data_IF_993803816619
#
_entry.id   IF_993803816619
#
_cell.length_a   1.000
_cell.length_b   1.000
_cell.length_c   1.000
_cell.angle_alpha   90.00
_cell.angle_beta   90.00
_cell.angle_gamma   90.00
#
_symmetry.space_group_name_H-M   'P 1'
#
loop_
_entity.id
_entity.type
_entity.pdbx_description
1 polymer ?
#
# COMPACT_ATOMS: atom_id res chain seq x y z
N UNK A 1 -13.16 33.17 27.92
CA UNK A 1 -13.71 31.85 27.76
C UNK A 1 -12.88 30.71 27.57
N UNK A 2 -12.18 29.74 28.63
CA UNK A 2 -11.11 29.27 28.33
C UNK A 2 -11.25 28.04 26.95
N UNK A 3 -10.48 27.68 26.05
CA UNK A 3 -11.01 26.97 25.18
C UNK A 3 -11.19 25.60 25.34
N UNK A 4 -10.79 25.38 26.50
CA UNK A 4 -11.49 23.88 26.94
C UNK A 4 -12.70 23.58 26.61
N UNK A 5 -13.08 24.45 27.52
CA UNK A 5 -14.94 25.11 27.70
C UNK A 5 -15.81 24.85 26.71
N UNK A 6 -14.79 25.87 25.39
CA UNK A 6 -15.57 26.04 23.95
C UNK A 6 -15.51 24.61 23.29
N UNK A 7 -14.41 23.74 23.25
CA UNK A 7 -14.55 22.39 22.28
C UNK A 7 -15.25 21.86 22.81
N UNK A 8 -15.57 21.13 24.54
CA UNK A 8 -16.46 20.52 25.04
C UNK A 8 -17.91 20.65 24.91
N UNK A 9 -18.35 22.06 24.83
CA UNK A 9 -19.44 22.22 24.21
C UNK A 9 -19.92 21.98 23.00
N UNK A 10 -19.14 22.53 21.90
CA UNK A 10 -19.26 22.31 20.67
C UNK A 10 -19.54 20.65 20.24
N UNK A 11 -18.43 19.94 20.89
CA UNK A 11 -18.08 18.26 20.54
C UNK A 11 -19.96 17.68 21.57
N UNK A 12 -20.17 17.72 22.64
CA UNK A 12 -20.76 17.65 23.18
C UNK A 12 -22.39 17.93 22.43
N UNK A 13 -22.56 19.37 22.21
CA UNK A 13 -23.84 19.15 20.64
C UNK A 13 -23.66 18.59 19.50
N UNK A 14 -22.47 18.73 18.98
CA UNK A 14 -22.09 17.71 17.93
C UNK A 14 -22.74 16.69 17.91
N UNK A 15 -22.56 15.64 18.58
CA UNK A 15 -22.85 13.97 19.55
C UNK A 15 -24.19 14.44 19.70
N UNK A 16 -25.22 14.94 20.10
CA UNK A 16 -26.72 15.12 20.54
C UNK A 16 -26.95 15.54 18.95
N UNK A 17 -26.73 16.44 18.40
CA UNK A 17 -27.29 16.58 16.71
C UNK A 17 -27.36 15.21 15.61
N UNK A 18 -26.28 14.80 15.80
CA UNK A 18 -26.12 13.24 15.05
C UNK A 18 -26.75 12.31 15.73
N UNK A 19 -27.13 12.21 16.65
CA UNK A 19 -28.32 11.10 17.46
C UNK A 19 -29.62 11.63 16.92
N UNK A 20 -29.85 12.68 17.01
CA UNK A 20 -31.21 13.28 16.73
C UNK A 20 -31.67 13.22 14.84
N UNK A 21 -30.71 13.21 14.11
CA UNK A 21 -31.26 12.77 12.65
C UNK A 21 -29.94 11.93 12.00
N UNK A 22 -30.05 10.32 12.61
CA UNK A 22 -29.20 9.43 12.34
C UNK A 22 -29.18 9.19 11.28
N UNK A 23 -30.27 9.41 10.24
CA UNK A 23 -30.01 8.84 8.46
C UNK A 23 -29.23 9.68 7.70
N UNK A 24 -29.30 11.34 8.26
CA UNK A 24 -28.56 11.66 7.38
C UNK A 24 -26.97 11.52 7.53
N UNK A 25 -26.84 11.98 8.74
CA UNK A 25 -25.26 11.95 9.41
C UNK A 25 -24.90 10.57 8.69
N UNK A 26 -26.01 9.22 8.80
CA UNK A 26 -25.10 7.94 8.87
C UNK A 26 -24.66 7.95 7.48
N UNK A 27 -25.56 8.88 6.07
CA UNK A 27 -25.32 8.71 5.08
C UNK A 27 -23.94 8.74 4.24
N UNK A 28 -23.38 10.42 5.33
CA UNK A 28 -22.41 10.99 5.20
C UNK A 28 -21.24 10.60 5.68
N UNK A 29 -20.89 9.54 6.81
CA UNK A 29 -20.17 8.78 7.33
C UNK A 29 -20.06 7.90 6.41
N UNK A 30 -20.76 7.16 5.70
CA UNK A 30 -21.30 5.79 5.38
C UNK A 30 -20.14 6.28 3.56
N UNK A 31 -20.97 7.47 3.27
CA UNK A 31 -20.04 7.67 1.71
C UNK A 31 -18.50 8.04 2.34
N UNK A 32 -18.48 8.87 3.18
CA UNK A 32 -16.52 8.71 3.82
C UNK A 32 -15.54 7.24 4.05
N UNK A 33 -16.73 6.28 5.04
CA UNK A 33 -16.09 5.09 4.58
C UNK A 33 -15.89 4.35 3.73
N UNK A 34 -16.69 4.20 2.66
CA UNK A 34 -16.45 3.55 1.50
C UNK A 34 -15.18 4.45 0.45
N UNK A 35 -15.46 5.45 0.63
CA UNK A 35 -14.16 6.24 -0.12
C UNK A 35 -12.92 5.81 0.47
N UNK A 36 -12.47 6.12 1.92
CA UNK A 36 -11.36 5.39 2.49
C UNK A 36 -11.14 3.87 2.63
N UNK A 37 -12.47 3.19 2.19
CA UNK A 37 -11.96 1.83 1.70
C UNK A 37 -11.62 1.84 0.59
N UNK A 38 -11.98 2.06 -0.55
CA UNK A 38 -10.83 2.14 -1.92
C UNK A 38 -9.74 2.69 -1.58
N UNK A 39 -9.47 3.98 -1.59
CA UNK A 39 -8.23 4.22 -1.27
C UNK A 39 -7.22 3.77 0.05
N UNK A 40 -7.77 3.17 0.76
CA UNK A 40 -6.90 2.39 1.42
C UNK A 40 -6.90 0.57 1.11
N UNK A 41 -7.76 0.52 0.40
CA UNK A 41 -7.99 -0.98 0.00
C UNK A 41 -6.22 -1.05 -1.36
N UNK A 42 -6.59 0.00 -2.18
CA UNK A 42 -5.49 0.33 -3.11
C UNK A 42 -3.93 0.27 -2.43
N UNK A 43 -3.90 1.19 -1.00
CA UNK A 43 -2.71 1.51 -0.88
C UNK A 43 -2.47 0.21 0.37
N UNK A 44 -3.60 -0.66 0.85
CA UNK A 44 -3.30 -2.07 1.41
C UNK A 44 -2.56 -2.86 0.46
N UNK A 45 -2.97 -2.95 -0.68
CA UNK A 45 -2.75 -3.96 -1.54
C UNK A 45 -0.72 -3.50 -2.33
N UNK A 46 -0.65 -1.79 -2.69
CA UNK A 46 0.43 -1.38 -2.64
C UNK A 46 1.43 -1.64 -1.82
N UNK A 47 1.57 -1.69 -0.62
CA UNK A 47 1.93 -1.57 0.66
C UNK A 47 2.35 -2.53 0.43
N UNK A 48 2.08 -3.71 0.64
CA UNK A 48 1.92 -5.18 1.10
C UNK A 48 2.70 -5.99 -0.73
N UNK A 49 2.63 -5.78 -1.74
CA UNK A 49 2.98 -5.44 -3.20
C UNK A 49 5.04 -4.95 -3.08
N UNK A 50 5.07 -4.24 -2.47
CA UNK A 50 6.10 -2.67 -2.26
C UNK A 50 6.87 -3.45 -1.19
N UNK A 51 6.53 -4.32 0.10
CA UNK A 51 7.08 -5.55 0.73
C UNK A 51 7.91 -6.99 -0.22
N UNK A 52 6.81 -6.90 -0.99
CA UNK A 52 7.28 -8.75 -1.80
C UNK A 52 8.72 -8.01 -2.30
N UNK A 53 8.02 -6.95 -3.35
CA UNK A 53 9.39 -6.39 -4.14
C UNK A 53 10.78 -5.96 -3.21
N UNK A 54 10.34 -5.64 -2.53
CA UNK A 54 11.61 -5.09 -1.61
C UNK A 54 12.20 -6.40 -1.18
N UNK A 55 11.78 -7.57 -0.61
CA UNK A 55 12.19 -8.80 -0.42
C UNK A 55 12.99 -9.63 -1.33
N UNK A 56 12.67 -9.12 -2.58
CA UNK A 56 13.06 -10.02 -4.03
C UNK A 56 13.99 -8.81 -4.40
N UNK A 57 14.19 -7.90 -4.15
CA UNK A 57 15.41 -6.89 -4.18
C UNK A 57 16.77 -7.35 -3.29
N UNK A 58 16.00 -7.57 -2.07
CA UNK A 58 17.52 -7.52 -1.47
C UNK A 58 18.09 -9.44 -1.00
N UNK A 59 17.15 -10.27 -2.39
CA UNK A 59 17.80 -11.17 -2.80
C UNK A 59 18.33 -11.11 -4.11
N UNK A 60 18.32 -10.10 -4.44
CA UNK A 60 18.74 -9.63 -6.28
C UNK A 60 20.41 -10.33 -6.36
N UNK A 61 19.98 -11.37 -6.45
CA UNK A 61 21.16 -12.43 -7.42
C UNK A 61 21.66 -12.24 -8.57
N UNK A 62 22.90 -12.25 -9.20
CA UNK A 62 23.17 -12.29 -10.55
C UNK A 62 23.14 -14.09 -10.59
N UNK A 63 22.75 -14.25 -11.53
CA UNK A 63 22.56 -15.93 -10.84
C UNK A 63 23.69 -16.17 -12.64
N UNK A 64 24.64 -16.88 -12.39
CA UNK A 64 26.02 -17.02 -13.53
C UNK A 64 25.40 -18.56 -13.98
N UNK A 65 24.92 -19.37 -14.79
CA UNK A 65 24.84 -20.64 -14.89
C UNK A 65 26.21 -20.59 -15.87
N UNK A 66 26.07 -21.90 -15.11
CA UNK A 66 27.85 -23.00 -16.00
C UNK A 66 26.96 -23.80 -17.47
N UNK A 67 27.73 -24.05 -18.23
CA UNK A 67 27.68 -25.02 -19.61
C UNK A 67 27.79 -26.11 -18.79
N UNK A 68 26.85 -27.45 -19.64
CA UNK A 68 26.63 -28.47 -18.93
C UNK A 68 28.73 -29.24 -19.47
N UNK A 69 28.65 -29.75 -18.39
CA UNK A 69 30.12 -30.11 -18.28
C UNK A 69 31.41 -29.81 -18.18
N UNK A 70 31.18 -28.17 -17.80
CA UNK A 70 32.44 -27.71 -17.62
C UNK A 70 33.60 -28.04 -16.41
N UNK A 71 34.51 -28.02 -16.69
CA UNK A 71 35.84 -28.46 -15.96
C UNK A 71 35.85 -27.65 -14.87
N UNK A 72 36.85 -28.12 -14.03
CA UNK A 72 36.98 -27.44 -12.31
C UNK A 72 38.10 -26.31 -12.80
N UNK A 73 38.97 -26.53 -13.84
CA UNK A 73 39.58 -25.47 -14.23
C UNK A 73 38.66 -24.06 -14.59
N UNK A 74 37.70 -24.13 -15.64
CA UNK A 74 36.42 -23.10 -15.89
C UNK A 74 35.80 -22.60 -14.71
N UNK A 75 35.45 -23.58 -14.18
CA UNK A 75 34.93 -23.11 -12.78
C UNK A 75 35.63 -22.11 -11.83
N UNK A 76 37.08 -22.81 -11.93
CA UNK A 76 37.93 -21.31 -11.07
C UNK A 76 38.28 -20.04 -11.90
N UNK A 77 38.42 -20.54 -13.21
CA UNK A 77 38.21 -19.02 -13.45
C UNK A 77 37.00 -17.67 -13.30
N UNK A 78 35.71 -18.46 -13.21
CA UNK A 78 34.68 -17.77 -12.99
C UNK A 78 34.56 -17.18 -12.10
N UNK A 79 35.00 -18.44 -10.97
CA UNK A 79 35.16 -17.82 -9.07
C UNK A 79 36.02 -16.47 -9.17
N UNK A 80 37.11 -16.16 -9.58
CA UNK A 80 38.43 -15.94 -9.76
C UNK A 80 37.68 -14.58 -9.99
N UNK A 81 37.02 -14.47 -11.12
CA UNK A 81 36.80 -13.48 -11.94
C UNK A 81 35.87 -12.45 -11.07
N UNK A 82 34.95 -13.74 -10.45
CA UNK A 82 33.76 -13.36 -9.24
C UNK A 82 34.46 -12.33 -8.14
N UNK A 83 35.05 -13.02 -7.47
CA UNK A 83 36.11 -12.64 -6.22
C UNK A 83 36.82 -11.50 -6.73
N UNK A 84 37.52 -10.84 -7.83
CA UNK A 84 38.15 -9.64 -8.36
C UNK A 84 36.80 -8.26 -8.32
N UNK A 85 35.78 -8.89 -8.70
CA UNK A 85 34.47 -7.69 -8.95
C UNK A 85 34.37 -6.72 -7.78
N UNK A 86 34.56 -5.60 -7.23
CA UNK A 86 34.47 -4.95 -5.74
C UNK A 86 33.19 -4.86 -5.94
N UNK A 87 32.38 -4.70 -6.39
CA UNK A 87 30.60 -4.81 -6.67
C UNK A 87 29.74 -5.77 -6.08
N UNK A 88 30.73 -6.62 -5.75
CA UNK A 88 30.44 -8.40 -5.03
C UNK A 88 30.44 -7.91 -3.46
N UNK A 89 28.96 -8.49 -2.87
CA UNK A 89 28.70 -8.38 -1.50
C UNK A 89 29.30 -10.03 -0.72
N UNK A 90 28.77 -11.07 -1.64
CA UNK A 90 28.86 -12.56 -1.34
C UNK A 90 28.45 -13.48 -2.74
N UNK A 91 29.29 -14.49 -2.77
CA UNK A 91 28.52 -15.43 -3.67
C UNK A 91 28.77 -16.84 -3.23
N UNK A 92 28.02 -17.62 -3.82
CA UNK A 92 27.81 -19.20 -3.60
C UNK A 92 27.55 -20.12 -4.80
N UNK A 93 28.26 -20.69 -4.84
CA UNK A 93 28.25 -21.58 -5.86
C UNK A 93 27.22 -22.78 -5.91
N UNK A 94 26.32 -23.40 -6.80
CA UNK A 94 25.13 -23.98 -6.68
C UNK A 94 25.46 -25.42 -7.81
N UNK A 95 25.35 -26.34 -7.01
CA UNK A 95 25.35 -27.58 -8.30
C UNK A 95 24.10 -27.79 -8.72
N UNK A 96 24.51 -28.87 -9.93
CA UNK A 96 22.63 -29.01 -10.40
C UNK A 96 21.67 -30.08 -9.54
N UNK A 97 22.47 -30.68 -8.42
CA UNK A 97 21.76 -31.51 -7.55
C UNK A 97 21.29 -30.72 -6.25
N UNK A 98 22.09 -29.68 -6.18
CA UNK A 98 21.67 -28.46 -5.03
C UNK A 98 20.00 -27.68 -5.66
N UNK A 99 20.87 -27.38 -6.88
CA UNK A 99 19.51 -26.64 -7.68
C UNK A 99 18.13 -27.50 -7.97
N UNK A 100 18.37 -28.91 -7.75
CA UNK A 100 17.15 -29.83 -8.47
C UNK A 100 16.70 -29.89 -6.41
N UNK A 101 17.33 -29.96 -5.83
CA UNK A 101 16.91 -30.01 -4.26
C UNK A 101 16.02 -28.91 -4.13
N UNK A 102 16.64 -27.91 -3.76
CA UNK A 102 16.05 -27.04 -3.76
C UNK A 102 14.77 -26.61 -4.53
N UNK A 103 14.97 -26.62 -5.78
CA UNK A 103 13.72 -26.48 -6.90
C UNK A 103 12.06 -27.51 -6.25
N UNK A 104 12.75 -28.71 -5.73
CA UNK A 104 11.99 -29.60 -5.32
C UNK A 104 10.95 -28.84 -3.76
N UNK A 105 11.68 -28.34 -3.29
CA UNK A 105 11.26 -28.11 -1.78
C UNK A 105 11.07 -26.58 -2.15
N UNK A 106 11.10 -25.62 -2.80
CA UNK A 106 10.26 -23.98 -3.35
C UNK A 106 8.88 -24.81 -4.22
N UNK A 107 8.94 -25.42 -4.72
CA UNK A 107 7.69 -25.93 -5.82
C UNK A 107 7.54 -27.37 -5.33
N UNK A 108 6.83 -27.73 -4.53
CA UNK A 108 6.49 -29.21 -4.00
C UNK A 108 5.47 -29.91 -5.67
N UNK A 109 4.78 -28.51 -6.12
CA UNK A 109 3.58 -29.50 -6.61
C UNK A 109 4.95 -30.01 -8.44
N UNK A 110 5.30 -29.23 -8.66
CA UNK A 110 6.43 -29.14 -9.49
C UNK A 110 7.46 -30.05 -9.57
N UNK A 111 8.08 -30.42 -8.14
CA UNK A 111 9.21 -30.61 -7.69
C UNK A 111 8.78 -32.44 -8.08
N UNK A 112 8.02 -33.10 -8.54
CA UNK A 112 7.75 -34.53 -9.01
C UNK A 112 8.03 -34.26 -10.24
N UNK A 113 7.57 -33.27 -11.18
CA UNK A 113 7.94 -33.47 -12.82
C UNK A 113 9.76 -33.71 -12.87
N UNK A 114 10.37 -33.19 -11.96
CA UNK A 114 12.03 -33.68 -11.99
C UNK A 114 12.06 -35.23 -12.02
N UNK A 115 11.10 -35.99 -11.05
CA UNK A 115 11.59 -37.48 -11.36
C UNK A 115 11.63 -38.33 -12.02
N UNK A 116 10.20 -37.82 -13.35
CA UNK A 116 10.05 -38.07 -14.58
C UNK A 116 11.08 -37.89 -15.57
N UNK A 117 12.11 -36.50 -15.40
CA UNK A 117 13.40 -36.95 -16.20
C UNK A 117 14.40 -37.67 -16.40
N UNK A 118 15.00 -38.20 -16.97
CA UNK A 118 16.36 -39.55 -16.63
C UNK A 118 17.05 -38.45 -16.50
N UNK A 119 17.39 -37.47 -16.98
CA UNK A 119 18.67 -36.72 -16.52
C UNK A 119 18.26 -35.22 -16.32
N UNK A 120 19.19 -34.44 -14.85
CA UNK A 120 18.60 -33.16 -14.43
C UNK A 120 19.06 -32.07 -15.60
N UNK A 121 17.51 -31.46 -15.50
CA UNK A 121 18.35 -29.93 -16.41
C UNK A 121 18.71 -29.00 -16.37
N UNK A 122 18.51 -28.75 -14.95
CA UNK A 122 19.02 -27.69 -13.90
C UNK A 122 20.77 -27.33 -14.13
N UNK A 123 21.04 -26.92 -14.64
CA UNK A 123 22.19 -25.87 -14.78
C UNK A 123 23.07 -26.01 -13.18
N UNK A 124 24.64 -26.32 -13.00
CA UNK A 124 24.95 -25.14 -12.09
C UNK A 124 25.28 -23.82 -12.34
N UNK A 125 25.04 -23.16 -11.31
CA UNK A 125 25.44 -21.98 -11.63
C UNK A 125 26.37 -21.41 -9.95
N UNK A 126 26.48 -19.95 -10.49
CA UNK A 126 27.08 -18.95 -8.98
C UNK A 126 26.18 -18.10 -9.31
N UNK A 127 25.42 -18.14 -7.32
CA UNK A 127 24.74 -17.01 -7.52
C UNK A 127 24.92 -15.87 -6.14
N UNK A 128 25.08 -14.69 -6.86
CA UNK A 128 25.64 -13.75 -6.64
C UNK A 128 25.35 -12.73 -6.15
N UNK A 129 25.52 -12.06 -4.89
CA UNK A 129 24.54 -10.80 -4.27
C UNK A 129 25.88 -9.77 -4.43
N UNK A 130 25.16 -8.44 -5.00
CA UNK A 130 25.53 -7.42 -4.86
C UNK A 130 25.53 -6.70 -3.66
N UNK A 131 26.14 -5.96 -3.69
CA UNK A 131 26.56 -4.25 -2.45
C UNK A 131 25.33 -3.45 -3.11
N UNK A 132 24.53 -2.91 -2.02
CA UNK A 132 23.51 -2.30 -2.59
C UNK A 132 23.88 -1.12 -2.85
N UNK A 133 25.17 -0.06 -2.91
CA UNK A 133 25.73 0.94 -3.83
C UNK A 133 26.23 0.79 -5.28
N UNK A 134 26.19 -0.67 -5.68
CA UNK A 134 26.58 -0.82 -6.93
C UNK A 134 25.01 -1.84 -7.85
N UNK A 135 24.18 -1.18 -6.95
CA UNK A 135 23.05 -2.06 -7.71
C UNK A 135 22.28 -0.89 -9.34
N UNK A 136 22.84 -0.32 -9.18
CA UNK A 136 23.03 0.40 -10.74
C UNK A 136 22.56 -0.21 -12.00
N UNK A 137 21.89 -0.44 -12.33
CA UNK A 137 21.04 -1.39 -13.38
C UNK A 137 22.32 -1.32 -14.56
N UNK A 138 22.79 -0.64 -15.08
CA UNK A 138 23.69 0.02 -16.15
C UNK A 138 25.09 -0.92 -15.77
N UNK A 139 25.48 -0.34 -14.62
CA UNK A 139 26.67 -1.89 -13.73
C UNK A 139 26.49 -3.10 -13.67
N UNK A 140 25.15 -3.17 -13.14
CA UNK A 140 25.23 -4.74 -13.55
C UNK A 140 25.25 -5.50 -14.58
N UNK A 141 24.43 -5.08 -15.97
CA UNK A 141 24.57 -5.09 -16.83
C UNK A 141 26.04 -5.44 -17.43
N UNK A 142 26.59 -4.71 -17.58
CA UNK A 142 28.07 -4.59 -17.69
C UNK A 142 28.76 -5.83 -16.99
N UNK A 143 28.21 -6.34 -16.19
CA UNK A 143 29.08 -7.30 -15.43
C UNK A 143 28.39 -8.23 -15.85
N UNK A 144 27.08 -8.67 -16.00
CA UNK A 144 26.31 -9.86 -16.64
C UNK A 144 27.04 -10.35 -18.27
N UNK A 145 27.31 -9.23 -18.63
CA UNK A 145 27.69 -9.03 -20.33
C UNK A 145 29.67 -9.60 -19.85
N UNK A 146 29.73 -9.03 -18.98
CA UNK A 146 31.37 -9.14 -19.03
C UNK A 146 31.86 -11.16 -18.56
N UNK A 147 30.88 -11.53 -17.46
CA UNK A 147 30.83 -12.66 -17.18
C UNK A 147 30.22 -13.66 -18.45
N UNK A 148 29.23 -13.12 -19.09
CA UNK A 148 29.08 -13.94 -19.91
C UNK A 148 30.35 -14.44 -21.02
N UNK A 149 30.92 -13.43 -21.23
CA UNK A 149 32.61 -14.24 -22.18
C UNK A 149 33.39 -14.94 -21.69
N UNK A 150 33.15 -15.07 -20.18
CA UNK A 150 34.20 -16.24 -19.69
C UNK A 150 33.56 -17.79 -20.31
N UNK A 151 34.73 -18.20 -20.24
CA UNK A 151 34.74 -19.74 -20.80
C UNK A 151 34.23 -20.89 -19.95
N UNK A 152 32.96 -21.47 -20.04
CA UNK A 152 32.02 -22.09 -19.21
C UNK A 152 31.00 -21.46 -18.80
N UNK A 153 30.84 -20.35 -18.88
CA UNK A 153 29.59 -19.96 -18.72
C UNK A 153 28.62 -20.05 -20.13
N UNK A 154 27.42 -20.35 -19.51
CA UNK A 154 26.09 -20.44 -20.64
C UNK A 154 25.37 -19.24 -20.43
N UNK A 155 24.89 -18.83 -19.69
CA UNK A 155 24.32 -17.51 -19.65
C UNK A 155 24.30 -16.76 -18.10
N UNK A 156 24.38 -15.58 -17.93
CA UNK A 156 24.41 -14.68 -17.13
C UNK A 156 23.05 -13.43 -16.45
N UNK A 157 21.71 -14.13 -15.78
CA UNK A 157 20.41 -13.73 -15.85
C UNK A 157 20.74 -12.63 -14.53
N UNK A 158 19.95 -11.98 -14.63
CA UNK A 158 19.58 -10.99 -13.87
C UNK A 158 18.43 -10.38 -14.16
N UNK A 159 16.86 -10.79 -12.94
CA UNK A 159 16.41 -10.35 -12.97
C UNK A 159 15.23 -9.23 -12.59
N UNK A 160 16.06 -7.89 -12.56
CA UNK A 160 16.13 -6.88 -12.95
C UNK A 160 14.79 -6.32 -13.76
N UNK A 161 14.77 -6.51 -15.01
CA UNK A 161 13.53 -6.67 -15.85
C UNK A 161 12.61 -7.08 -15.46
N UNK A 162 11.97 -8.27 -14.87
CA UNK A 162 10.75 -8.56 -14.15
C UNK A 162 10.96 -8.21 -13.00
N UNK A 163 11.28 -7.37 -11.70
CA UNK A 163 11.14 -7.03 -11.01
C UNK A 163 10.80 -5.22 -11.35
N UNK A 164 11.90 -4.78 -12.30
CA UNK A 164 10.94 -3.53 -12.93
C UNK A 164 9.63 -3.48 -13.25
N UNK A 165 9.78 -4.76 -14.67
CA UNK A 165 7.84 -4.79 -15.11
C UNK A 165 6.79 -4.66 -13.69
N UNK A 166 7.45 -5.31 -12.82
CA UNK A 166 6.37 -5.24 -11.03
C UNK A 166 6.27 -4.14 -10.60
N UNK A 167 7.14 -3.34 -10.45
CA UNK A 167 7.11 -2.29 -10.15
C UNK A 167 6.51 -1.30 -11.06
N UNK A 168 6.76 -1.01 -12.27
CA UNK A 168 6.01 -0.60 -13.50
C UNK A 168 4.42 -0.91 -12.44
N UNK A 169 4.41 -2.27 -12.82
CA UNK A 169 2.82 -2.58 -12.20
C UNK A 169 2.26 -1.70 -11.07
N UNK A 170 2.86 -2.34 -9.89
CA UNK A 170 2.74 -1.52 -8.33
C UNK A 170 2.14 -0.36 -8.19
N UNK A 171 3.27 0.69 -9.59
CA UNK A 171 3.16 1.92 -9.04
C UNK A 171 2.04 2.57 -10.15
N UNK A 172 1.46 1.70 -11.71
CA UNK A 172 0.29 1.44 -11.93
C UNK A 172 -0.70 1.74 -11.16
N UNK A 173 -0.87 0.33 -10.15
CA UNK A 173 -2.04 0.26 -9.32
C UNK A 173 -2.36 1.44 -8.10
N UNK A 174 -0.86 2.01 -7.83
CA UNK A 174 -1.09 2.76 -6.81
C UNK A 174 -1.75 4.17 -7.29
N UNK A 175 -0.80 4.97 -8.92
CA UNK A 175 -1.76 5.96 -9.17
C UNK A 175 -3.29 5.75 -9.24
N UNK A 176 -3.62 4.72 -10.09
CA UNK A 176 -4.89 4.25 -10.16
C UNK A 176 -6.15 4.60 -8.89
N UNK A 177 -5.15 3.61 -7.68
CA UNK A 177 -5.66 3.82 -6.36
C UNK A 177 -6.04 5.12 -6.11
N UNK A 178 -5.39 6.06 -5.89
CA UNK A 178 -5.02 7.87 -5.91
C UNK A 178 -6.01 8.24 -6.26
N UNK A 179 -6.32 7.99 -7.92
CA UNK A 179 -6.73 8.70 -8.49
C UNK A 179 -8.45 8.15 -8.22
N UNK A 180 -8.71 7.09 -8.32
CA UNK A 180 -10.08 6.50 -7.89
C UNK A 180 -10.51 6.99 -6.45
N UNK A 181 -9.97 6.95 -5.46
CA UNK A 181 -9.40 7.18 -4.64
C UNK A 181 -10.12 8.69 -4.36
N UNK A 182 -9.56 9.60 -4.77
CA UNK A 182 -9.36 10.82 -5.00
C UNK A 182 -10.71 11.13 -4.77
N UNK A 183 -11.42 10.71 -6.51
CA UNK A 183 -12.41 11.43 -7.11
C UNK A 183 -13.80 10.65 -6.17
N UNK A 184 -13.74 9.47 -5.63
CA UNK A 184 -14.55 9.21 -4.40
C UNK A 184 -14.65 10.49 -3.22
N UNK A 185 -13.40 10.47 -2.87
CA UNK A 185 -13.42 11.28 -1.38
C UNK A 185 -13.70 12.76 -1.86
N UNK A 186 -13.76 13.50 -3.29
CA UNK A 186 -14.11 14.58 -3.65
C UNK A 186 -15.60 14.35 -3.67
N UNK A 187 -16.25 13.55 -4.11
CA UNK A 187 -17.76 13.05 -3.60
C UNK A 187 -18.49 12.72 -2.24
N UNK A 188 -17.44 12.40 -1.66
CA UNK A 188 -17.83 12.07 0.26
C UNK A 188 -17.42 13.34 0.66
N UNK A 189 -16.79 14.93 -0.14
CA UNK A 189 -16.54 16.13 0.69
C UNK A 189 -18.28 16.91 0.34
N UNK A 190 -18.17 16.52 -1.14
CA UNK A 190 -19.60 17.31 -1.87
C UNK A 190 -20.69 16.59 -1.04
N UNK A 191 -20.88 15.96 -0.55
CA UNK A 191 -22.40 15.48 -0.15
C UNK A 191 -21.99 15.65 1.30
N UNK A 192 -20.90 15.53 2.18
CA UNK A 192 -20.56 16.48 3.41
C UNK A 192 -21.45 17.03 3.52
N UNK A 193 -20.56 18.35 3.13
CA UNK A 193 -21.26 20.09 2.40
C UNK A 193 -22.77 19.87 2.00
N UNK A 194 -23.37 19.50 1.33
CA UNK A 194 -24.86 19.36 0.99
C UNK A 194 -25.68 18.77 2.81
N UNK A 195 -25.34 17.66 3.28
CA UNK A 195 -25.74 17.40 4.32
C UNK A 195 -25.44 18.52 5.25
N UNK A 196 -24.12 18.80 5.58
CA UNK A 196 -24.38 20.36 6.39
C UNK A 196 -25.31 21.23 6.13
N UNK A 197 -25.66 21.43 4.94
CA UNK A 197 -25.85 22.49 4.48
C UNK A 197 -27.52 22.77 4.97
N UNK A 198 -28.32 21.41 4.15
CA UNK A 198 -29.67 21.03 4.66
C UNK A 198 -29.69 21.43 6.45
N UNK A 199 -28.63 20.55 7.16
CA UNK A 199 -28.44 20.75 8.66
C UNK A 199 -28.80 22.48 8.85
N UNK A 200 -27.80 23.11 8.49
CA UNK A 200 -27.62 24.71 8.43
C UNK A 200 -28.77 25.51 8.39
N UNK A 201 -29.52 25.15 7.39
CA UNK A 201 -31.02 25.60 6.88
C UNK A 201 -32.08 25.01 7.88
N UNK A 202 -32.34 24.25 8.29
CA UNK A 202 -33.23 23.11 9.57
C UNK A 202 -32.99 24.39 10.38
N UNK A 203 -31.84 24.62 10.78
CA UNK A 203 -31.50 25.36 11.98
C UNK A 203 -31.51 26.69 12.36
N UNK A 204 -31.81 27.09 10.92
CA UNK A 204 -32.20 28.66 10.62
C UNK A 204 -32.60 29.76 11.49
N UNK A 205 -33.60 29.30 12.29
CA UNK A 205 -34.18 29.77 13.29
C UNK A 205 -33.67 29.77 14.99
N UNK A 206 -33.01 28.50 15.12
CA UNK A 206 -31.61 28.62 16.20
C UNK A 206 -30.46 29.54 16.13
N UNK A 207 -29.85 29.65 14.88
CA UNK A 207 -28.98 30.35 14.87
C UNK A 207 -29.17 32.24 14.56
N UNK A 208 -30.55 32.12 14.33
CA UNK A 208 -30.55 33.50 14.26
C UNK A 208 -31.29 34.28 16.04
N UNK A 209 -31.49 33.44 16.56
CA UNK A 209 -31.29 33.67 18.45
C UNK A 209 -30.44 33.98 18.77
N UNK A 210 -29.63 32.71 18.34
CA UNK A 210 -27.66 32.81 19.16
C UNK A 210 -26.85 34.15 18.72
N UNK A 211 -27.54 34.59 17.20
CA UNK A 211 -27.21 36.19 17.03
C UNK A 211 -27.18 37.06 17.58
N UNK A 212 -28.75 36.72 17.63
CA UNK A 212 -29.36 38.15 18.82
C UNK A 212 -28.86 38.07 20.02
N UNK A 213 -28.38 37.01 20.40
CA UNK A 213 -27.90 37.27 22.02
C UNK A 213 -26.35 37.29 22.34
N UNK A 214 -25.99 37.65 21.19
CA UNK A 214 -24.63 38.34 20.87
C UNK A 214 -23.68 37.00 20.36
N UNK A 215 -23.94 35.88 20.04
CA UNK A 215 -23.03 34.63 19.80
C UNK A 215 -22.39 35.03 18.53
N UNK A 216 -20.97 34.89 18.21
CA UNK A 216 -19.36 35.24 16.93
C UNK A 216 -20.04 34.34 16.18
N UNK A 217 -20.05 34.50 15.05
CA UNK A 217 -19.81 33.80 13.81
C UNK A 217 -19.09 32.44 13.99
N UNK A 218 -17.93 32.74 15.01
CA UNK A 218 -17.08 31.32 15.26
C UNK A 218 -17.53 30.44 15.72
N UNK A 219 -18.64 30.52 17.49
CA UNK A 219 -19.12 29.94 17.57
C UNK A 219 -20.03 28.89 17.07
N UNK A 220 -21.14 29.74 16.18
CA UNK A 220 -21.86 28.96 15.26
C UNK A 220 -20.83 28.19 13.85
N UNK A 221 -20.19 28.26 13.96
CA UNK A 221 -19.41 27.89 12.45
C UNK A 221 -18.32 26.57 13.44
N UNK A 222 -18.22 26.88 14.56
CA UNK A 222 -17.65 25.60 15.41
C UNK A 222 -18.45 24.71 15.42
N UNK A 223 -19.34 24.57 15.57
CA UNK A 223 -20.32 23.12 15.85
C UNK A 223 -20.49 22.67 15.05
N UNK A 224 -20.67 23.10 13.61
CA UNK A 224 -20.94 22.44 12.28
C UNK A 224 -19.45 21.55 11.79
N UNK A 225 -18.41 22.66 11.71
CA UNK A 225 -16.85 22.35 12.04
C UNK A 225 -16.94 21.10 12.58
N UNK A 226 -17.30 20.53 14.09
CA UNK A 226 -17.33 19.73 14.72
C UNK A 226 -17.75 18.14 14.94
N UNK A 227 -18.89 18.99 14.14
CA UNK A 227 -20.11 17.71 13.58
C UNK A 227 -19.79 16.93 11.88
N UNK A 228 -18.66 18.16 11.30
CA UNK A 228 -17.87 17.08 9.89
C UNK A 228 -16.93 16.71 10.29
N UNK A 229 -16.02 17.27 11.28
CA UNK A 229 -14.87 16.21 12.05
C UNK A 229 -15.18 14.41 12.81
N UNK A 230 -16.07 15.11 13.21
CA UNK A 230 -16.41 13.63 13.78
C UNK A 230 -17.57 12.41 12.63
N UNK A 231 -18.17 13.10 11.59
CA UNK A 231 -18.33 12.27 10.66
C UNK A 231 -17.06 11.63 10.20
N UNK A 232 -16.14 12.13 9.71
CA UNK A 232 -15.12 12.02 8.95
C UNK A 232 -14.44 11.28 9.81
N UNK A 233 -14.28 11.10 11.38
CA UNK A 233 -13.50 10.09 12.36
C UNK A 233 -14.09 9.40 12.25
N UNK A 234 -15.79 8.97 12.35
CA UNK A 234 -15.90 8.49 12.14
C UNK A 234 -16.07 7.37 11.03
N UNK A 235 -16.14 8.03 9.73
CA UNK A 235 -16.08 7.25 8.72
C UNK A 235 -14.50 6.40 8.20
N UNK A 236 -13.62 7.22 8.88
CA UNK A 236 -12.18 6.56 8.49
C UNK A 236 -12.53 5.35 10.31
N UNK A 237 -12.70 5.30 11.39
CA UNK A 237 -12.37 4.13 12.08
C UNK A 237 -13.81 2.80 11.43
N UNK A 238 -15.06 3.36 10.58
CA UNK A 238 -15.54 1.97 9.93
C UNK A 238 -14.74 1.62 8.76
N UNK A 239 -14.10 3.00 7.99
CA UNK A 239 -12.81 2.69 6.85
C UNK A 239 -12.08 1.07 7.49
N UNK A 240 -11.47 1.62 8.58
CA UNK A 240 -10.40 0.74 8.85
C UNK A 240 -10.89 -0.61 9.39
N UNK A 241 -11.76 -0.53 10.24
CA UNK A 241 -12.52 -1.91 10.77
C UNK A 241 -12.92 -2.59 9.05
N UNK A 242 -13.40 -2.14 8.07
CA UNK A 242 -13.53 -2.98 7.29
C UNK A 242 -12.29 -3.75 6.45
N UNK A 243 -11.18 -2.79 6.66
CA UNK A 243 -9.81 -2.97 5.60
C UNK A 243 -9.29 -4.26 6.73
N UNK A 244 -9.64 -3.81 8.27
CA UNK A 244 -9.11 -4.93 9.06
C UNK A 244 -9.86 -6.16 8.36
N UNK A 245 -10.91 -6.16 8.86
CA UNK A 245 -11.41 -7.74 8.29
C UNK A 245 -11.37 -8.44 7.19
N UNK A 246 -11.17 -7.60 6.02
CA UNK A 246 -10.77 -7.81 4.45
C UNK A 246 -9.07 -8.44 4.79
N UNK A 247 -8.55 -7.83 5.24
CA UNK A 247 -7.25 -8.29 5.73
C UNK A 247 -7.03 -9.61 5.89
N UNK A 248 -7.93 -9.28 7.30
CA UNK A 248 -8.22 -11.05 7.87
C UNK A 248 -8.32 -11.93 7.47
N UNK A 249 -9.78 -12.37 6.67
CA UNK A 249 -10.28 -12.68 5.63
C UNK A 249 -9.22 -13.60 4.88
N UNK A 250 -8.84 -12.31 4.34
CA UNK A 250 -7.41 -12.64 2.89
C UNK A 250 -6.68 -13.38 3.42
N UNK A 251 -5.86 -13.65 4.95
CA UNK A 251 -4.84 -14.09 5.29
C UNK A 251 -5.39 -15.37 5.89
N UNK A 252 -6.75 -15.37 6.07
CA UNK A 252 -7.21 -16.80 6.85
C UNK A 252 -7.11 -18.09 5.43
N UNK A 253 -7.66 -17.64 3.80
CA UNK A 253 -7.89 -17.99 3.10
C UNK A 253 -6.67 -18.39 2.53
N UNK A 254 -5.77 -17.42 2.36
CA UNK A 254 -4.36 -18.24 2.23
C UNK A 254 -3.90 -19.26 3.55
N UNK A 255 -4.02 -18.87 4.58
CA UNK A 255 -3.67 -20.19 5.45
C UNK A 255 -4.37 -21.52 5.37
N UNK A 256 -5.33 -21.27 4.76
CA UNK A 256 -6.53 -22.49 4.72
C UNK A 256 -6.45 -23.63 3.22
N UNK A 257 -5.57 -23.19 2.73
CA UNK A 257 -4.64 -23.32 1.40
C UNK A 257 -5.16 -23.01 0.48
N UNK A 258 -5.37 -21.91 0.30
CA UNK A 258 -5.37 -20.95 -0.84
C UNK A 258 -4.21 -21.04 -1.80
N UNK A 259 -3.88 -20.40 -2.99
CA UNK A 259 -3.54 -20.36 -4.36
C UNK A 259 -1.82 -20.42 -3.44
N UNK A 260 -0.70 -21.80 -3.89
CA UNK A 260 0.49 -21.44 -3.11
C UNK A 260 1.33 -19.73 -3.67
N UNK A 261 1.10 -19.28 -4.62
CA UNK A 261 1.44 -18.16 -4.75
C UNK A 261 1.02 -16.85 -4.23
N UNK A 262 -0.18 -16.78 -3.38
CA UNK A 262 -0.37 -15.93 -2.66
C UNK A 262 0.15 -16.05 -0.76
N UNK A 263 0.76 -17.22 -0.58
CA UNK A 263 1.46 -17.58 0.38
C UNK A 263 3.06 -16.86 0.46
N UNK A 264 3.44 -16.58 -0.96
CA UNK A 264 4.63 -15.53 -0.88
C UNK A 264 4.38 -14.15 -0.20
N UNK A 265 2.84 -13.59 -0.36
CA UNK A 265 2.51 -12.00 0.16
C UNK A 265 2.24 -12.68 1.65
N UNK A 266 2.99 -12.17 2.46
CA UNK A 266 2.97 -11.98 4.02
C UNK A 266 2.15 -10.78 3.99
N UNK A 267 0.26 -10.92 4.12
CA UNK A 267 0.04 -9.76 4.20
C UNK A 267 0.19 -9.01 5.68
N UNK A 268 0.42 -7.95 5.74
CA UNK A 268 0.87 -6.99 6.65
C UNK A 268 -0.34 -6.08 6.34
N UNK A 269 -1.09 -5.82 7.73
CA UNK A 269 -1.85 -4.63 8.03
C UNK A 269 -1.03 -3.18 8.30
N UNK A 270 -1.58 -2.13 8.06
CA UNK A 270 -0.91 -0.88 7.85
C UNK A 270 0.11 -0.42 9.14
N UNK A 271 0.79 0.04 8.86
CA UNK A 271 2.03 0.51 9.68
C UNK A 271 1.28 1.55 10.47
N UNK A 272 1.42 1.95 11.60
CA UNK A 272 0.49 3.00 12.67
C UNK A 272 0.60 4.56 11.93
N UNK A 273 1.58 4.82 11.06
CA UNK A 273 2.11 5.73 10.16
C UNK A 273 0.43 5.80 8.86
N UNK A 274 0.29 5.00 8.40
CA UNK A 274 -1.07 4.78 7.70
C UNK A 274 -1.93 4.88 7.97
N UNK A 275 -2.16 4.40 9.56
CA UNK A 275 -3.84 4.49 10.29
C UNK A 275 -3.50 5.89 10.67
N UNK A 276 -2.82 6.80 11.04
CA UNK A 276 -3.12 8.14 11.16
C UNK A 276 -3.50 8.99 10.32
N UNK A 277 -2.52 8.41 8.38
CA UNK A 277 -3.20 9.37 7.59
C UNK A 277 -4.34 8.68 6.94
N UNK A 278 -4.81 7.81 7.52
CA UNK A 278 -6.22 7.02 6.84
C UNK A 278 -7.29 8.17 7.78
N UNK A 279 -7.02 8.27 9.16
CA UNK A 279 -7.62 8.88 9.53
C UNK A 279 -7.71 10.50 9.44
N UNK A 280 -6.33 11.28 9.62
CA UNK A 280 -6.37 12.33 8.83
C UNK A 280 -6.77 12.50 7.67
N UNK A 281 -7.05 11.95 7.03
CA UNK A 281 -7.41 12.20 5.81
C UNK A 281 -9.03 12.36 5.58
N UNK A 282 -9.95 11.39 7.06
CA UNK A 282 -11.14 11.30 6.72
C UNK A 282 -11.40 12.60 7.50
N UNK A 283 -10.78 13.07 8.95
CA UNK A 283 -10.93 14.00 9.42
C UNK A 283 -11.06 15.46 8.67
N UNK A 284 -10.10 15.16 7.63
CA UNK A 284 -10.15 16.57 7.12
C UNK A 284 -11.40 16.40 5.67
N UNK A 285 -11.50 15.94 5.57
CA UNK A 285 -12.63 15.72 4.30
C UNK A 285 -13.82 16.27 5.30
N UNK A 286 -14.15 15.49 5.92
CA UNK A 286 -15.29 15.97 6.84
C UNK A 286 -15.28 17.74 7.45
N UNK A 287 -13.92 18.23 7.76
CA UNK A 287 -13.96 19.38 7.86
C UNK A 287 -14.08 20.27 6.78
N UNK A 288 -13.11 20.22 5.34
CA UNK A 288 -13.47 20.75 4.24
C UNK A 288 -15.04 20.58 3.87
N UNK A 289 -15.30 19.24 3.86
CA UNK A 289 -17.47 19.60 3.44
C UNK A 289 -18.12 20.49 4.35
N UNK A 290 -17.83 20.40 5.72
CA UNK A 290 -17.98 21.56 6.73
C UNK A 290 -18.21 23.25 6.41
N UNK A 291 -17.13 23.42 5.62
CA UNK A 291 -16.32 24.98 5.11
C UNK A 291 -17.35 25.05 4.35
N UNK A 292 -17.05 24.21 3.31
CA UNK A 292 -17.92 24.24 1.95
C UNK A 292 -19.25 24.41 1.80
N UNK A 293 -19.93 23.99 3.26
CA UNK A 293 -21.80 23.96 3.58
C UNK A 293 -21.60 25.82 3.35
N UNK A 294 -20.85 26.18 4.53
CA UNK A 294 -21.05 27.30 4.89
C UNK A 294 -20.69 28.99 3.73
N UNK A 295 -19.74 28.31 2.77
CA UNK A 295 -19.16 29.43 2.06
C UNK A 295 -20.11 29.37 0.67
N UNK A 296 -21.05 28.70 1.06
CA UNK A 296 -22.52 28.69 0.14
C UNK A 296 -23.71 28.94 0.48
N UNK A 297 -23.68 29.19 1.99
CA UNK A 297 -24.76 29.62 2.56
C UNK A 297 -24.84 30.96 2.63
N UNK A 298 -23.66 31.71 2.65
CA UNK A 298 -23.35 33.46 2.76
C UNK A 298 -23.30 34.09 1.61
N UNK A 299 -23.57 33.18 0.47
CA UNK A 299 -23.44 33.78 -0.90
C UNK A 299 -25.40 33.38 -1.11
N UNK A 300 -26.18 33.12 -0.76
CA UNK A 300 -27.29 33.13 -0.45
C UNK A 300 -28.26 34.16 0.11
N UNK A 301 -27.91 35.05 0.93
CA UNK A 301 -27.91 35.70 2.04
C UNK A 301 -27.64 37.50 0.81
N UNK A 302 -26.60 37.13 0.01
CA UNK A 302 -26.88 38.48 -0.78
C UNK A 302 -27.78 38.38 -2.03
#
# INVERSE_FOLDING_TARGET
MRADRYLKLCFGEALRGLVGRRRAASSAVLIIALSLVVLGGFLLVSHNLNGLLHRWRERGHVQVFLEPGFTVSQQQAVTDAIRESPEIDSFRFMSADEAATQFRNDFQELGDLLTFLEENPLPASFVITVHERSRNEGALLALAENWETLPGVDAAQYDLEVIRRLELGVNGLRFVGIVLGGVVLIAAIITTANVIRVLVVARRREIIVLRLVGATESVVRGRFLAEGAIQGFLGSVFALMILYAICRIGVSFVTAGGPPLLSLVELQFFNVLLFAQLIGLGVAAGLIGALLAFGAADSLEQ
#
